data_IF_271936540755
#
_entry.id   IF_271936540755
#
_cell.length_a   1.000
_cell.length_b   1.000
_cell.length_c   1.000
_cell.angle_alpha   90.00
_cell.angle_beta   90.00
_cell.angle_gamma   90.00
#
_symmetry.space_group_name_H-M   'P 1'
#
loop_
_entity.id
_entity.type
_entity.pdbx_description
1 polymer ?
#
# COMPACT_ATOMS: atom_id res chain seq x y z
N UNK A 1 -11.72 15.76 -0.78
CA UNK A 1 -10.78 14.72 -0.36
C UNK A 1 -11.78 13.49 0.35
N UNK A 2 -11.54 12.18 -0.18
CA UNK A 2 -12.53 11.11 -0.15
C UNK A 2 -12.24 11.01 1.62
N UNK A 3 -13.28 11.11 2.45
CA UNK A 3 -13.66 10.29 3.82
C UNK A 3 -12.94 9.10 4.10
N UNK A 4 -11.89 8.86 3.80
CA UNK A 4 -11.33 7.90 4.58
C UNK A 4 -10.47 7.68 5.71
N UNK A 5 -11.27 7.04 7.13
CA UNK A 5 -10.41 7.51 8.08
C UNK A 5 -9.17 6.96 8.54
N UNK A 6 -7.92 7.20 9.03
CA UNK A 6 -6.57 7.21 9.35
C UNK A 6 -6.28 5.81 9.60
N UNK A 7 -7.77 4.94 10.51
CA UNK A 7 -7.75 3.71 11.36
C UNK A 7 -7.99 2.56 9.61
N UNK A 8 -8.99 2.44 8.26
CA UNK A 8 -9.21 2.28 7.98
C UNK A 8 -8.11 2.30 6.70
N UNK A 9 -7.77 3.29 6.14
CA UNK A 9 -6.44 3.49 5.75
C UNK A 9 -5.12 2.39 5.94
N UNK A 10 -5.13 2.32 7.52
CA UNK A 10 -3.69 1.56 7.97
C UNK A 10 -4.36 0.28 7.82
N UNK A 11 -5.92 -0.10 7.89
CA UNK A 11 -6.42 -1.67 7.71
C UNK A 11 -6.39 -1.88 6.53
N UNK A 12 -6.38 -1.40 5.34
CA UNK A 12 -6.47 -1.67 3.88
C UNK A 12 -5.38 -1.50 3.39
N UNK A 13 -3.76 -0.82 4.24
CA UNK A 13 -2.86 -1.08 3.74
C UNK A 13 -2.33 -2.55 4.70
N UNK A 14 -2.28 -2.87 5.48
CA UNK A 14 -2.31 -4.28 6.37
C UNK A 14 -2.63 -5.39 5.24
N UNK A 15 -3.76 -4.89 4.98
CA UNK A 15 -4.01 -6.16 3.82
C UNK A 15 -3.72 -6.71 2.82
N UNK A 16 -3.29 -5.36 2.47
CA UNK A 16 -2.74 -5.33 0.82
C UNK A 16 -1.40 -6.03 1.23
N UNK A 17 -0.47 -5.67 2.24
CA UNK A 17 0.77 -6.01 2.64
C UNK A 17 0.44 -7.51 2.89
N UNK A 18 -0.20 -8.06 3.55
CA UNK A 18 -0.53 -9.70 4.02
C UNK A 18 -1.28 -10.25 2.40
N UNK A 19 -1.73 -9.66 1.52
CA UNK A 19 -1.51 -10.44 0.18
C UNK A 19 -0.71 -10.27 -0.68
N UNK A 20 0.80 -10.11 -0.17
CA UNK A 20 2.17 -9.63 -1.49
C UNK A 20 1.47 -8.75 -2.15
N UNK A 21 0.68 -7.52 -2.39
CA UNK A 21 0.28 -6.61 -3.27
C UNK A 21 1.09 -5.53 -2.56
N UNK A 22 1.56 -4.90 -1.78
CA UNK A 22 2.54 -3.79 -1.34
C UNK A 22 3.36 -4.23 -0.26
N UNK A 23 4.69 -4.14 -0.85
CA UNK A 23 6.00 -3.96 0.46
C UNK A 23 6.11 -2.72 0.58
N UNK A 24 6.38 -2.78 2.15
CA UNK A 24 6.42 -1.63 3.18
C UNK A 24 7.79 -1.51 3.58
N UNK A 25 8.46 -0.02 3.49
CA UNK A 25 9.70 -0.03 3.41
C UNK A 25 10.12 0.87 4.24
N UNK A 26 10.71 0.60 5.73
CA UNK A 26 10.83 1.79 6.78
C UNK A 26 12.59 2.17 6.63
N UNK A 27 12.41 3.66 6.63
CA UNK A 27 13.86 4.16 6.62
C UNK A 27 13.97 4.65 7.87
N UNK A 28 15.34 3.96 8.39
CA UNK A 28 15.67 4.39 9.52
C UNK A 28 16.57 6.12 9.52
N UNK A 29 15.63 7.26 9.35
CA UNK A 29 16.25 8.19 9.19
C UNK A 29 15.66 9.33 10.18
N UNK A 30 16.15 10.54 10.60
CA UNK A 30 15.44 11.87 11.41
C UNK A 30 14.66 12.54 10.50
N UNK A 31 13.04 12.90 10.30
CA UNK A 31 12.17 11.86 10.96
C UNK A 31 12.13 10.83 10.54
N UNK A 32 11.94 9.66 11.55
CA UNK A 32 11.40 8.34 10.83
C UNK A 32 10.32 8.59 9.65
N UNK A 33 10.67 7.57 8.16
CA UNK A 33 10.09 7.54 7.37
C UNK A 33 9.56 5.76 7.10
N UNK A 34 7.78 5.65 6.95
CA UNK A 34 7.39 4.82 5.94
C UNK A 34 7.11 4.91 4.58
N UNK A 35 7.69 4.17 4.04
CA UNK A 35 7.14 3.97 2.16
C UNK A 35 6.31 2.68 2.03
N UNK A 36 4.85 3.08 1.32
CA UNK A 36 4.50 1.98 1.13
C UNK A 36 4.59 2.15 -0.69
N UNK A 37 5.14 0.56 -0.94
CA UNK A 37 5.09 0.59 -2.96
C UNK A 37 4.26 -0.74 -3.03
N UNK A 38 3.72 -0.52 -4.61
CA UNK A 38 3.43 -1.83 -5.18
C UNK A 38 4.49 -2.87 -5.23
N UNK A 39 4.47 -4.12 -4.99
CA UNK A 39 4.99 -5.45 -5.38
C UNK A 39 4.97 -5.68 -6.97
N UNK A 40 5.70 -6.42 -7.38
CA UNK A 40 5.67 -6.67 -9.07
C UNK A 40 3.69 -7.56 -9.28
N UNK A 41 3.51 -8.05 -8.57
CA UNK A 41 2.25 -8.48 -8.53
C UNK A 41 1.35 -8.25 -7.97
N UNK A 42 1.32 -7.06 -7.43
CA UNK A 42 0.52 -5.59 -7.33
C UNK A 42 0.42 -4.96 -8.53
N UNK A 43 1.64 -4.59 -9.01
CA UNK A 43 1.68 -3.46 -10.15
C UNK A 43 0.66 -4.49 -11.51
N UNK A 44 0.68 -6.05 -11.97
CA UNK A 44 0.38 -7.09 -12.46
C UNK A 44 -1.39 -6.54 -12.64
N UNK A 45 -1.95 -6.70 -11.39
CA UNK A 45 -3.22 -6.25 -11.07
C UNK A 45 -3.89 -5.08 -11.52
N UNK A 46 -2.73 -4.05 -11.38
CA UNK A 46 -3.39 -2.59 -12.05
C UNK A 46 -4.25 -2.48 -13.19
N UNK A 47 -3.24 -3.40 -14.06
CA UNK A 47 -4.05 -3.50 -16.02
C UNK A 47 -5.08 -4.18 -15.58
N UNK A 48 -5.94 -5.28 -14.73
CA UNK A 48 -6.98 -6.05 -14.87
C UNK A 48 -7.75 -4.52 -14.17
N UNK A 49 -7.51 -4.26 -12.95
CA UNK A 49 -8.05 -2.85 -12.48
C UNK A 49 -8.47 -1.78 -13.50
N UNK A 50 -7.84 -1.45 -14.11
CA UNK A 50 -7.90 -0.21 -15.36
C UNK A 50 -8.74 -0.81 -16.85
N UNK A 51 -8.68 -2.14 -16.54
CA UNK A 51 -9.69 -2.50 -17.70
C UNK A 51 -11.00 -3.03 -17.26
N UNK A 52 -11.75 -2.68 -15.87
CA UNK A 52 -12.83 -2.89 -15.58
C UNK A 52 -13.78 -1.53 -15.36
#
# INVERSE_FOLDING_TARGET
MPSITQKMLTQQLRELEEDDVIQRKVYDQVPPKVEYSLTDYGSSLGAILDSL
#
